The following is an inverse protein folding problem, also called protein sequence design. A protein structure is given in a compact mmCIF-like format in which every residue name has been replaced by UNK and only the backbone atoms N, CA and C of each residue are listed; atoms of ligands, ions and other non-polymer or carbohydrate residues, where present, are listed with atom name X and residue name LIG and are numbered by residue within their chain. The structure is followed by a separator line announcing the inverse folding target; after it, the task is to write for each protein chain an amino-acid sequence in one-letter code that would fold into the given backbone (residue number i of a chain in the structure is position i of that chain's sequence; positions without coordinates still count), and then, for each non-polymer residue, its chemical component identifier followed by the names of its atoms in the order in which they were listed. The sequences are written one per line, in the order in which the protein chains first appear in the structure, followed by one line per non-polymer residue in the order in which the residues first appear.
data_IF_242136280244
#
_entry.id   IF_242136280244
#
_cell.length_a   1.000
_cell.length_b   1.000
_cell.length_c   1.000
_cell.angle_alpha   90.00
_cell.angle_beta   90.00
_cell.angle_gamma   90.00
#
_symmetry.space_group_name_H-M   'P 1'
#
loop_
_entity.id
_entity.type
_entity.pdbx_description
1 polymer ?
#
# COMPACT_ATOMS: atom_id res chain seq x y z
N UNK A 1 -42.06 -45.69 -32.54
CA UNK A 1 -40.46 -45.65 -32.02
C UNK A 1 -39.78 -44.71 -33.26
N UNK A 2 -39.90 -43.34 -32.29
CA UNK A 2 -39.04 -42.07 -33.43
C UNK A 2 -38.54 -41.17 -32.12
N UNK A 3 -37.19 -40.70 -32.12
CA UNK A 3 -36.59 -40.75 -30.94
C UNK A 3 -36.76 -39.00 -30.84
N UNK A 4 -37.00 -38.76 -29.77
CA UNK A 4 -36.81 -36.92 -29.38
C UNK A 4 -35.47 -36.33 -29.33
N UNK A 5 -34.66 -35.77 -29.80
CA UNK A 5 -33.42 -35.39 -29.50
C UNK A 5 -33.69 -34.22 -29.42
N UNK A 6 -33.76 -33.88 -27.50
CA UNK A 6 -33.86 -32.77 -27.03
C UNK A 6 -31.88 -32.07 -26.38
N UNK A 7 -32.05 -31.55 -27.77
CA UNK A 7 -30.23 -30.87 -27.34
C UNK A 7 -30.42 -30.15 -26.52
N UNK A 8 -30.19 -30.04 -25.51
CA UNK A 8 -29.81 -29.15 -24.23
C UNK A 8 -28.18 -28.83 -24.01
N UNK A 9 -28.39 -27.78 -25.12
CA UNK A 9 -26.83 -27.03 -24.68
C UNK A 9 -27.09 -26.32 -23.27
N UNK A 10 -26.39 -27.29 -22.51
CA UNK A 10 -25.60 -27.22 -21.20
C UNK A 10 -24.33 -26.01 -21.22
N UNK A 11 -24.96 -24.50 -21.11
CA UNK A 11 -24.29 -24.06 -20.85
C UNK A 11 -23.29 -24.13 -19.58
N UNK A 12 -21.91 -24.11 -19.53
CA UNK A 12 -21.28 -24.43 -18.25
C UNK A 12 -21.31 -23.17 -17.54
N UNK A 13 -21.76 -22.64 -17.27
CA UNK A 13 -21.94 -21.39 -16.11
C UNK A 13 -20.43 -21.62 -15.46
N UNK A 14 -19.65 -21.40 -15.87
CA UNK A 14 -17.91 -21.24 -14.93
C UNK A 14 -18.36 -20.14 -14.09
N UNK A 15 -19.10 -20.19 -13.06
CA UNK A 15 -18.47 -19.32 -11.72
C UNK A 15 -17.22 -18.89 -11.62
N UNK A 16 -16.86 -17.67 -12.45
CA UNK A 16 -15.61 -17.16 -11.85
C UNK A 16 -15.67 -16.57 -10.43
N UNK A 17 -15.22 -18.04 -9.37
CA UNK A 17 -15.88 -17.36 -8.65
C UNK A 17 -14.08 -15.95 -8.20
N UNK A 18 -14.69 -15.12 -8.18
CA UNK A 18 -13.57 -13.75 -7.89
C UNK A 18 -13.67 -13.76 -6.64
N UNK A 19 -12.43 -14.07 -6.49
CA UNK A 19 -11.69 -14.14 -4.61
C UNK A 19 -11.65 -12.31 -4.64
N UNK A 20 -11.93 -11.99 -3.38
CA UNK A 20 -11.60 -10.99 -3.40
C UNK A 20 -10.05 -11.15 -2.78
N UNK A 21 -8.89 -10.30 -4.02
CA UNK A 21 -7.50 -10.38 -3.72
C UNK A 21 -6.92 -9.51 -2.93
N UNK A 22 -6.45 -10.15 -1.48
CA UNK A 22 -5.47 -9.25 -1.15
C UNK A 22 -4.65 -8.57 -0.84
N UNK A 23 -4.02 -7.39 -0.49
CA UNK A 23 -2.58 -7.12 -1.15
C UNK A 23 -1.82 -8.36 -0.32
N UNK A 24 -0.52 -8.41 -1.45
CA UNK A 24 0.16 -8.98 -1.10
C UNK A 24 1.06 -8.05 -0.18
N UNK A 25 1.34 -8.50 1.45
CA UNK A 25 2.11 -7.43 2.12
C UNK A 25 3.94 -8.52 2.62
N UNK A 26 4.59 -7.57 1.93
CA UNK A 26 6.24 -8.30 2.59
C UNK A 26 6.74 -7.56 3.26
N UNK A 27 8.15 -8.00 4.19
CA UNK A 27 8.38 -6.96 5.15
C UNK A 27 9.71 -5.80 4.28
N UNK A 28 9.54 -5.10 4.80
CA UNK A 28 10.56 -3.76 4.13
C UNK A 28 11.83 -4.39 3.58
N UNK A 29 12.50 -5.42 4.15
CA UNK A 29 13.55 -5.98 3.50
C UNK A 29 13.58 -6.82 2.04
N UNK A 30 12.30 -7.89 2.35
CA UNK A 30 11.78 -8.69 1.24
C UNK A 30 11.35 -7.99 0.13
N UNK A 31 10.77 -6.56 0.22
CA UNK A 31 10.55 -5.79 -0.79
C UNK A 31 11.90 -4.76 -1.33
N UNK A 32 13.02 -4.88 -0.81
CA UNK A 32 14.16 -4.09 -1.60
C UNK A 32 14.91 -5.46 -1.90
N UNK A 33 15.12 -6.57 -2.00
CA UNK A 33 15.16 -8.14 -2.51
C UNK A 33 14.55 -7.73 -3.57
N UNK A 34 13.40 -7.87 -3.67
CA UNK A 34 12.62 -7.96 -4.94
C UNK A 34 12.80 -7.34 -5.37
N UNK A 35 13.28 -5.58 -5.43
CA UNK A 35 13.24 -4.50 -6.16
C UNK A 35 14.67 -4.74 -6.68
N UNK A 36 15.59 -5.32 -6.34
CA UNK A 36 17.00 -6.02 -6.64
C UNK A 36 16.82 -6.90 -7.97
N UNK A 37 15.58 -7.90 -7.99
CA UNK A 37 15.36 -8.77 -9.22
C UNK A 37 14.40 -8.07 -9.99
N UNK A 38 13.36 -7.46 -9.39
CA UNK A 38 11.96 -6.55 -10.65
C UNK A 38 12.12 -5.26 -9.70
N UNK A 39 12.57 -4.47 -10.58
CA UNK A 39 12.40 -3.11 -10.27
C UNK A 39 10.82 -2.56 -10.29
N UNK A 40 10.46 -2.26 -8.75
CA UNK A 40 9.08 -2.18 -8.73
C UNK A 40 9.30 -0.59 -7.47
N UNK A 41 8.85 0.16 -7.51
CA UNK A 41 7.99 1.09 -6.15
C UNK A 41 7.80 0.41 -5.12
N UNK A 42 8.45 0.95 -3.85
CA UNK A 42 7.68 0.45 -2.42
C UNK A 42 6.16 1.59 -2.54
N UNK A 43 5.26 0.81 -1.96
CA UNK A 43 4.22 1.32 -1.03
C UNK A 43 3.87 1.09 0.32
N UNK A 44 4.71 1.63 1.34
CA UNK A 44 4.76 1.20 2.56
C UNK A 44 3.95 1.70 3.57
N UNK A 45 2.86 0.99 4.36
CA UNK A 45 2.19 1.43 5.33
C UNK A 45 2.53 1.31 6.30
N UNK A 46 2.96 2.37 7.03
CA UNK A 46 3.30 3.03 8.58
C UNK A 46 2.14 3.31 9.22
N UNK A 47 1.94 2.04 9.65
CA UNK A 47 0.77 2.02 11.50
C UNK A 47 1.25 1.44 12.52
N UNK A 48 0.15 2.00 13.36
CA UNK A 48 0.72 1.08 14.97
C UNK A 48 -0.34 -0.06 15.41
N UNK A 49 -0.04 -0.38 16.75
CA UNK A 49 -1.16 -1.79 16.42
C UNK A 49 -2.53 -0.95 17.22
N UNK A 50 -2.57 0.03 18.07
CA UNK A 50 -3.39 0.84 18.89
C UNK A 50 -3.91 2.05 18.20
N UNK A 51 -3.54 2.11 16.94
CA UNK A 51 -4.17 3.09 15.93
C UNK A 51 -5.54 2.71 15.43
N UNK A 52 -6.53 3.44 16.17
CA UNK A 52 -7.90 3.01 15.38
C UNK A 52 -8.33 3.63 13.85
N UNK A 53 -8.01 5.04 13.24
CA UNK A 53 -7.64 5.09 11.65
C UNK A 53 -6.51 4.19 11.05
N UNK A 54 -5.66 3.70 11.20
CA UNK A 54 -4.81 2.87 10.48
C UNK A 54 -5.48 1.72 10.32
N UNK A 55 -6.48 1.03 11.61
CA UNK A 55 -7.35 -0.15 11.23
C UNK A 55 -8.44 0.05 10.40
N UNK A 56 -8.90 1.35 10.23
CA UNK A 56 -9.90 1.78 9.43
C UNK A 56 -9.25 1.50 7.98
N UNK A 57 -7.96 2.52 7.41
CA UNK A 57 -7.22 2.33 6.02
C UNK A 57 -7.33 0.61 5.95
N UNK A 58 -6.54 -0.07 6.57
CA UNK A 58 -6.96 -1.82 6.55
C UNK A 58 -8.03 -1.71 5.77
N UNK A 59 -8.88 -2.24 6.53
CA UNK A 59 -10.45 -2.58 6.33
C UNK A 59 -10.94 -2.25 5.27
N UNK A 60 -11.18 -0.44 5.10
CA UNK A 60 -11.94 0.33 4.01
C UNK A 60 -10.96 0.23 2.51
N UNK A 61 -9.71 0.57 2.67
CA UNK A 61 -8.69 0.78 1.66
C UNK A 61 -8.30 -0.46 0.93
N UNK A 62 -7.20 -0.91 1.70
CA UNK A 62 -6.31 -1.82 1.40
C UNK A 62 -7.24 -3.25 1.28
N UNK A 63 -8.25 -3.87 1.80
CA UNK A 63 -8.95 -4.59 1.32
C UNK A 63 -9.96 -4.58 0.17
N UNK A 64 -10.43 -3.13 -0.19
CA UNK A 64 -10.80 -3.11 -1.80
C UNK A 64 -10.23 -3.22 -3.09
N UNK A 65 -11.23 -4.07 -3.73
CA UNK A 65 -10.06 -4.80 -4.67
C UNK A 65 -9.97 -3.84 -5.88
N UNK A 66 -10.14 -2.89 -5.89
CA UNK A 66 -9.36 -2.49 -7.14
C UNK A 66 -7.94 -1.61 -6.64
N UNK A 67 -7.89 -1.75 -5.39
CA UNK A 67 -6.72 -1.26 -4.47
C UNK A 67 -6.01 -2.27 -4.39
N UNK A 68 -6.15 -3.22 -4.16
CA UNK A 68 -5.28 -4.40 -4.16
C UNK A 68 -4.74 -4.99 -5.43
N UNK A 69 -5.51 -4.98 -6.09
CA UNK A 69 -5.33 -5.58 -7.55
C UNK A 69 -4.10 -4.85 -7.96
N UNK A 70 -4.72 -3.14 -8.35
CA UNK A 70 -3.26 -2.13 -8.38
C UNK A 70 -2.21 -1.88 -7.71
N UNK A 71 -2.35 -2.08 -6.48
CA UNK A 71 -1.11 -2.15 -5.89
C UNK A 71 -0.06 -3.58 -6.02
N UNK A 72 -1.45 -4.67 -5.78
CA UNK A 72 -0.36 -6.21 -6.10
C UNK A 72 0.43 -6.22 -7.52
N UNK A 73 -0.34 -5.69 -8.74
CA UNK A 73 0.59 -5.51 -9.96
C UNK A 73 1.44 -4.57 -9.80
N UNK A 74 1.44 -3.05 -9.25
CA UNK A 74 2.38 -1.88 -9.32
C UNK A 74 3.58 -1.76 -8.54
N UNK A 75 3.09 -2.54 -7.37
CA UNK A 75 4.12 -1.97 -6.24
C UNK A 75 4.33 -3.36 -5.64
N UNK A 76 5.79 -2.92 -4.47
CA UNK A 76 6.21 -3.93 -3.58
C UNK A 76 5.22 -3.04 -2.31
N UNK A 77 4.10 -4.25 -1.78
CA UNK A 77 3.15 -3.39 -0.58
C UNK A 77 4.39 -3.74 0.68
N UNK A 78 4.60 -3.09 1.61
CA UNK A 78 5.20 -3.39 2.91
C UNK A 78 4.24 -2.74 3.69
N UNK A 79 4.13 -3.83 4.79
CA UNK A 79 3.54 -3.32 6.02
C UNK A 79 4.71 -3.45 7.55
N UNK A 80 4.87 -1.78 7.84
CA UNK A 80 5.59 -1.60 8.89
C UNK A 80 4.81 -1.21 9.97
N UNK A 81 5.12 -1.78 11.16
CA UNK A 81 5.02 -1.37 12.46
C UNK A 81 5.86 0.09 12.58
N UNK A 82 5.06 1.51 12.77
CA UNK A 82 6.26 2.24 12.94
C UNK A 82 6.75 2.80 14.16
N UNK A 83 6.24 1.60 15.48
CA UNK A 83 6.32 1.74 17.01
C UNK A 83 6.97 0.49 17.54
N UNK A 84 7.45 -0.48 16.42
CA UNK A 84 7.64 -2.07 16.43
C UNK A 84 8.91 -2.14 16.90
N UNK A 85 9.31 -3.07 17.16
CA UNK A 85 10.84 -3.74 17.66
C UNK A 85 11.64 -4.60 16.09
N UNK A 86 11.22 -4.63 15.71
CA UNK A 86 11.73 -5.23 14.18
C UNK A 86 13.55 -4.27 14.41
N UNK A 87 14.36 -5.40 13.64
CA UNK A 87 15.79 -4.95 13.00
C UNK A 87 15.51 -4.55 11.67
N UNK A 88 16.12 -3.49 10.85
CA UNK A 88 15.68 -3.57 8.98
C UNK A 88 16.85 -2.99 8.95
N UNK A 89 17.54 -3.57 8.19
CA UNK A 89 18.57 -2.82 7.50
C UNK A 89 18.35 -2.48 5.92
N UNK A 90 19.05 -1.01 5.64
CA UNK A 90 18.30 -0.48 4.90
C UNK A 90 19.64 0.87 4.36
N UNK A 91 20.28 0.83 3.07
CA UNK A 91 21.06 1.03 2.97
C UNK A 91 22.69 1.51 3.63
N UNK A 92 22.78 0.37 4.19
CA UNK A 92 24.00 -0.17 4.77
C UNK A 92 24.16 0.45 6.35
N UNK A 93 22.72 0.51 6.68
CA UNK A 93 23.01 1.28 8.19
C UNK A 93 21.63 0.33 8.96
N UNK A 94 21.41 -0.64 10.02
CA UNK A 94 20.26 -1.09 10.81
C UNK A 94 19.83 -0.01 11.23
N UNK A 95 18.63 0.02 11.41
CA UNK A 95 17.70 0.46 12.41
C UNK A 95 17.01 -0.66 13.07
N UNK A 96 16.99 0.24 14.49
CA UNK A 96 16.01 -0.17 15.53
C UNK A 96 15.01 0.49 15.86
N UNK A 97 14.20 0.05 17.38
CA UNK A 97 13.60 0.73 18.36
C UNK A 97 14.33 0.75 20.17
N UNK A 98 15.61 1.18 20.25
CA UNK A 98 16.58 0.75 21.30
C UNK A 98 15.56 0.95 22.78
N UNK A 99 14.50 1.65 22.33
CA UNK A 99 13.50 2.30 23.28
C UNK A 99 12.04 1.83 23.55
N UNK A 100 12.42 0.63 22.79
CA UNK A 100 10.82 -0.04 22.68
C UNK A 100 10.94 -0.68 23.82
N UNK A 101 9.22 -0.98 24.35
CA UNK A 101 9.12 -1.61 25.71
C UNK A 101 7.59 -2.52 25.17
N UNK A 102 8.00 -4.06 25.60
CA UNK A 102 6.99 -4.67 25.46
C UNK A 102 5.90 -4.68 26.26
N UNK A 103 5.77 -4.37 27.24
CA UNK A 103 4.55 -3.81 27.87
C UNK A 103 3.47 -2.67 27.39
N UNK A 104 4.12 -1.81 26.40
CA UNK A 104 3.42 -1.25 25.50
C UNK A 104 3.62 -1.85 23.77
N UNK A 105 3.33 -2.65 23.61
CA UNK A 105 3.05 -3.52 22.37
C UNK A 105 1.90 -2.83 21.77
N UNK A 106 0.47 -2.92 22.59
CA UNK A 106 -0.46 -2.55 22.22
C UNK A 106 -1.36 -1.11 22.92
N UNK A 107 -0.34 0.30 22.95
CA UNK A 107 -0.74 1.15 23.43
C UNK A 107 0.73 2.37 22.78
N UNK A 108 1.23 3.36 22.62
CA UNK A 108 2.05 4.25 22.86
C UNK A 108 3.28 3.82 23.21
N UNK A 109 4.31 3.78 21.98
CA UNK A 109 5.53 3.28 22.15
C UNK A 109 6.38 4.53 21.79
N UNK A 110 7.93 3.90 22.05
CA UNK A 110 9.18 5.02 21.14
C UNK A 110 8.76 4.41 19.70
N UNK A 111 8.63 5.66 19.08
CA UNK A 111 8.67 4.98 17.56
C UNK A 111 10.16 4.62 16.91
N UNK A 112 10.16 4.01 15.96
CA UNK A 112 11.05 3.56 15.40
C UNK A 112 12.34 3.86 15.21
N UNK A 113 13.32 3.70 14.62
CA UNK A 113 14.53 4.78 14.05
C UNK A 113 14.03 5.60 12.26
N UNK A 114 13.65 3.77 12.04
CA UNK A 114 13.33 4.12 10.59
C UNK A 114 12.01 5.08 10.57
N UNK A 115 11.31 5.04 11.27
CA UNK A 115 9.97 6.12 11.07
C UNK A 115 10.67 7.22 11.58
N UNK A 116 11.30 7.58 12.17
CA UNK A 116 12.29 8.59 12.11
C UNK A 116 12.93 9.12 11.21
N UNK A 117 13.54 8.75 10.80
CA UNK A 117 13.84 8.84 9.33
C UNK A 117 13.37 8.66 7.75
N UNK A 118 11.99 8.24 7.79
CA UNK A 118 11.28 8.85 6.55
C UNK A 118 9.94 9.62 6.69
N UNK A 119 10.36 10.72 8.23
CA UNK A 119 9.86 11.31 8.77
C UNK A 119 8.15 11.03 8.92
N UNK A 120 7.96 9.86 9.66
CA UNK A 120 6.50 9.54 9.89
C UNK A 120 6.40 10.03 11.42
N UNK A 121 5.67 11.27 11.53
CA UNK A 121 5.29 11.83 12.33
C UNK A 121 3.58 11.77 13.19
N UNK A 122 2.72 11.23 12.17
CA UNK A 122 1.48 10.91 12.40
C UNK A 122 1.02 9.17 11.73
N UNK A 123 0.00 9.07 12.21
CA UNK A 123 -0.83 7.66 12.18
C UNK A 123 -2.01 7.74 11.60
N UNK A 124 -2.24 7.15 10.44
CA UNK A 124 -1.41 5.92 9.29
C UNK A 124 -0.47 6.64 8.16
N UNK A 125 0.76 6.74 8.10
CA UNK A 125 1.07 7.38 6.84
C UNK A 125 1.48 6.22 5.73
N UNK A 126 1.46 6.34 4.67
CA UNK A 126 1.43 5.62 3.69
C UNK A 126 2.75 6.35 2.70
N UNK A 127 4.10 5.62 3.03
CA UNK A 127 5.18 6.05 2.35
C UNK A 127 5.54 5.46 1.14
N UNK A 128 5.99 6.59 -0.15
CA UNK A 128 6.42 5.68 -1.25
C UNK A 128 7.76 6.16 -1.38
N UNK A 129 8.45 4.87 -2.17
CA UNK A 129 9.72 4.76 -2.32
C UNK A 129 9.89 4.59 -3.97
N UNK A 130 10.97 5.26 -4.44
CA UNK A 130 11.22 4.54 -6.18
C UNK A 130 11.50 3.21 -5.61
N UNK A 131 12.16 3.26 -7.15
CA UNK A 131 12.54 1.55 -7.27
C UNK A 131 13.91 1.21 -7.00
N UNK A 132 14.35 2.15 -6.41
CA UNK A 132 16.15 1.97 -5.67
C UNK A 132 15.81 2.36 -4.08
N UNK A 133 14.34 2.54 -3.70
CA UNK A 133 14.14 2.63 -2.27
C UNK A 133 14.25 4.04 -1.84
N UNK A 134 14.48 4.62 -2.24
CA UNK A 134 14.46 6.21 -2.38
C UNK A 134 13.35 7.27 -1.66
N UNK A 135 12.95 7.71 -1.17
CA UNK A 135 11.94 8.06 -0.60
C UNK A 135 11.15 9.07 -1.78
N UNK A 136 9.98 9.33 -2.13
CA UNK A 136 9.32 9.80 -2.70
C UNK A 136 8.17 10.76 -1.41
N UNK A 137 7.21 10.23 -1.13
CA UNK A 137 6.78 10.92 -0.43
C UNK A 137 5.96 10.12 1.05
N UNK A 138 6.02 10.92 1.96
CA UNK A 138 5.16 10.28 3.12
C UNK A 138 3.83 10.64 3.12
N UNK A 139 2.82 10.12 2.63
CA UNK A 139 1.29 10.50 2.89
C UNK A 139 0.48 10.47 4.09
N UNK A 140 0.63 11.47 4.69
CA UNK A 140 -0.27 11.69 6.19
C UNK A 140 -1.86 11.01 5.84
N UNK A 141 -2.54 10.34 7.26
CA UNK A 141 -3.67 10.04 7.68
C UNK A 141 -4.81 9.20 6.50
N UNK A 142 -5.66 8.76 7.10
CA UNK A 142 -6.59 7.83 6.14
C UNK A 142 -6.82 8.38 4.75
N UNK A 143 -6.95 7.41 3.99
CA UNK A 143 -7.15 8.11 2.24
C UNK A 143 -8.19 7.06 2.07
N UNK A 144 -9.47 7.19 1.81
CA UNK A 144 -10.38 6.57 0.75
C UNK A 144 -9.67 5.27 -0.23
N UNK A 145 -10.30 4.26 -1.13
CA UNK A 145 -10.12 4.07 -2.16
C UNK A 145 -10.14 5.03 -3.22
N UNK A 146 -11.11 5.81 -3.82
CA UNK A 146 -10.39 6.91 -4.62
C UNK A 146 -9.69 8.41 -4.45
N UNK A 147 -9.59 8.19 -3.01
CA UNK A 147 -8.45 9.13 -2.66
C UNK A 147 -7.11 8.72 -2.73
N UNK A 148 -6.62 7.22 -2.36
CA UNK A 148 -5.29 6.60 -2.56
C UNK A 148 -5.34 6.50 -4.14
N UNK A 149 -6.11 6.30 -4.51
CA UNK A 149 -6.09 6.00 -6.26
C UNK A 149 -5.37 6.93 -7.08
N UNK A 150 -5.31 8.61 -6.44
CA UNK A 150 -4.47 9.58 -7.12
C UNK A 150 -3.48 9.53 -7.09
N UNK A 151 -2.69 9.12 -5.58
CA UNK A 151 -1.62 9.13 -5.49
C UNK A 151 -0.85 7.77 -5.70
N UNK A 152 -1.89 6.63 -5.81
CA UNK A 152 -0.93 5.03 -7.07
C UNK A 152 -0.61 5.68 -7.98
N UNK A 153 -1.42 6.12 -8.73
CA UNK A 153 -1.21 6.29 -10.79
C UNK A 153 -0.27 7.56 -10.30
N UNK A 154 -0.18 8.82 -9.85
CA UNK A 154 0.71 9.67 -9.74
C UNK A 154 2.02 9.14 -9.78
N UNK A 155 2.36 8.29 -8.44
CA UNK A 155 3.81 8.42 -8.06
C UNK A 155 3.96 6.87 -9.17
N UNK A 156 3.27 5.75 -9.33
CA UNK A 156 3.40 5.08 -10.47
C UNK A 156 4.16 5.74 -11.69
N UNK A 157 3.80 6.55 -12.03
CA UNK A 157 3.94 7.21 -13.84
C UNK A 157 5.15 8.45 -13.43
N UNK A 158 5.51 8.66 -12.65
CA UNK A 158 6.60 9.80 -12.09
C UNK A 158 5.68 11.24 -12.29
N UNK A 159 4.34 11.42 -12.53
CA UNK A 159 3.84 13.01 -13.02
C UNK A 159 4.38 13.57 -11.88
N UNK A 160 4.38 12.82 -10.36
CA UNK A 160 4.83 14.39 -8.93
C UNK A 160 6.32 15.01 -9.48
N UNK A 161 7.09 14.15 -10.75
CA UNK A 161 8.61 14.88 -10.66
C UNK A 161 7.94 16.47 -11.53
N UNK A 162 7.14 16.87 -12.16
CA UNK A 162 6.43 17.81 -12.75
C UNK A 162 5.83 18.61 -12.23
N UNK A 163 5.28 17.97 -11.07
CA UNK A 163 4.08 18.66 -10.18
C UNK A 163 4.89 18.97 -9.38
N UNK A 164 5.19 20.32 -9.74
CA UNK A 164 6.17 21.13 -8.62
C UNK A 164 5.66 22.20 -7.57
N UNK A 165 4.75 22.50 -8.20
CA UNK A 165 3.53 23.69 -7.56
C UNK A 165 1.95 23.15 -6.89
N UNK A 166 1.78 23.75 -5.82
CA UNK A 166 0.51 23.67 -5.53
C UNK A 166 -0.28 23.92 -6.36
N UNK A 167 -0.33 24.76 -7.59
CA UNK A 167 -0.93 24.91 -8.92
C UNK A 167 -1.06 24.16 -9.31
N UNK A 168 -0.52 23.33 -10.00
CA UNK A 168 0.06 22.04 -10.57
C UNK A 168 -0.83 21.19 -9.78
N UNK A 169 -0.75 21.06 -8.84
CA UNK A 169 -1.61 19.77 -8.38
C UNK A 169 -2.62 19.66 -8.11
N UNK A 170 -3.36 20.95 -7.61
CA UNK A 170 -4.73 21.57 -7.51
C UNK A 170 -5.19 21.02 -9.22
N UNK A 171 -4.51 21.22 -10.44
CA UNK A 171 -5.04 21.13 -11.79
C UNK A 171 -5.21 19.13 -11.89
N UNK A 172 -3.93 19.29 -11.88
CA UNK A 172 -3.76 17.11 -11.66
C UNK A 172 -5.25 16.93 -10.93
N UNK A 173 -5.51 17.55 -9.80
CA UNK A 173 -6.38 17.01 -9.11
C UNK A 173 -8.28 17.27 -9.42
N UNK A 174 -7.85 18.12 -10.22
CA UNK A 174 -9.23 18.52 -10.62
C UNK A 174 -9.74 18.06 -11.83
N UNK A 175 -8.06 17.34 -12.55
CA UNK A 175 -8.72 16.37 -13.96
C UNK A 175 -8.74 15.15 -13.81
N UNK A 176 -8.09 14.47 -12.73
CA UNK A 176 -7.88 13.20 -12.43
C UNK A 176 -9.40 12.64 -12.34
N UNK A 177 -9.77 11.51 -12.96
CA UNK A 177 -10.70 10.65 -13.11
C UNK A 177 -10.30 9.16 -12.66
N UNK A 178 -10.57 9.52 -10.92
CA UNK A 178 -10.54 8.26 -10.67
C UNK A 178 -11.63 6.74 -11.08
N UNK A 179 -11.16 5.49 -10.95
CA UNK A 179 -11.70 4.42 -11.31
C UNK A 179 -11.81 3.32 -10.31
N UNK A 180 -11.27 3.81 -9.01
CA UNK A 180 -11.10 2.88 -8.20
C UNK A 180 -12.74 3.00 -7.14
N UNK A 181 -13.93 2.00 -6.99
CA UNK A 181 -14.93 1.93 -6.36
C UNK A 181 -15.04 1.84 -4.96
N UNK A 182 -15.46 3.08 -4.00
CA UNK A 182 -15.19 3.61 -2.72
C UNK A 182 -16.81 2.34 -2.04
#
# INVERSE_FOLDING_TARGET
MKKIIFLVSVIAFSSFNVMAQEINWVTFEEAIKLQKKEPKKIMMDAYTNWCGPCKMLDRNTFQNKDVADYVNANYYAVKFNAEGNEAINYNGKTYLNPNYDPAKANRRNSPHELSRYFQINAYPTIVFLDENANIIFPLRGYKTPAQIELYLKMFKKDDHKTIDTQEKFNEYYKAFKGQFKG
#
